data_IF_026549282899
#
_entry.id   IF_026549282899
#
_cell.length_a   1.000
_cell.length_b   1.000
_cell.length_c   1.000
_cell.angle_alpha   90.00
_cell.angle_beta   90.00
_cell.angle_gamma   90.00
#
_symmetry.space_group_name_H-M   'P 1'
#
loop_
_entity.id
_entity.type
_entity.pdbx_description
1 polymer ?
#
# COMPACT_ATOMS: atom_id res chain seq x y z
N UNK A 1 -69.01 -26.14 -13.61
CA UNK A 1 -69.10 -25.46 -12.29
C UNK A 1 -67.74 -25.84 -11.55
N UNK A 2 -66.71 -25.02 -11.38
CA UNK A 2 -66.01 -24.46 -10.82
C UNK A 2 -65.12 -22.90 -10.91
N UNK A 3 -65.56 -21.92 -10.21
CA UNK A 3 -65.23 -20.70 -9.94
C UNK A 3 -64.07 -21.53 -8.95
N UNK A 4 -62.84 -20.00 -9.15
CA UNK A 4 -62.05 -19.95 -7.83
C UNK A 4 -60.26 -19.93 -8.21
N UNK A 5 -59.77 -19.09 -7.70
CA UNK A 5 -59.34 -17.83 -6.87
C UNK A 5 -58.43 -16.91 -7.22
N UNK A 6 -58.29 -15.49 -7.19
CA UNK A 6 -57.07 -14.82 -7.19
C UNK A 6 -55.84 -15.27 -6.27
N UNK A 7 -54.65 -14.81 -6.23
CA UNK A 7 -53.94 -14.13 -5.66
C UNK A 7 -51.90 -14.60 -6.02
N UNK A 8 -52.01 -13.62 -6.44
CA UNK A 8 -50.77 -12.43 -6.40
C UNK A 8 -49.64 -12.54 -5.40
N UNK A 9 -48.87 -13.09 -5.44
CA UNK A 9 -48.03 -12.55 -3.73
C UNK A 9 -46.79 -11.89 -4.61
N UNK A 10 -46.95 -10.23 -4.66
CA UNK A 10 -45.49 -9.21 -4.26
C UNK A 10 -44.49 -10.01 -3.68
N UNK A 11 -43.59 -10.32 -4.53
CA UNK A 11 -42.35 -10.30 -4.01
C UNK A 11 -41.61 -9.30 -3.73
N UNK A 12 -41.28 -8.99 -2.21
CA UNK A 12 -40.14 -8.25 -1.55
C UNK A 12 -39.22 -7.61 -2.30
N UNK A 13 -39.03 -6.24 -2.36
CA UNK A 13 -38.43 -5.07 -2.88
C UNK A 13 -36.90 -5.60 -1.76
N UNK A 14 -35.79 -6.35 -2.08
CA UNK A 14 -34.38 -6.05 -1.74
C UNK A 14 -34.06 -4.37 -1.80
N UNK A 15 -34.27 -4.03 -0.69
CA UNK A 15 -33.53 -2.90 -0.35
C UNK A 15 -32.06 -2.97 0.28
N UNK A 16 -31.08 -3.16 -1.10
CA UNK A 16 -29.78 -3.01 -0.34
C UNK A 16 -29.46 -2.02 0.50
N UNK A 17 -29.29 -2.68 1.76
CA UNK A 17 -28.39 -2.04 2.90
C UNK A 17 -26.82 -1.95 2.33
N UNK A 18 -26.65 -0.79 1.66
CA UNK A 18 -25.66 -0.30 0.86
C UNK A 18 -24.70 -0.21 2.75
N UNK A 19 -24.06 -1.20 2.70
CA UNK A 19 -22.95 -1.05 3.57
C UNK A 19 -21.82 0.28 3.50
N UNK A 20 -22.58 1.45 4.04
CA UNK A 20 -20.75 2.02 3.65
C UNK A 20 -19.99 1.67 4.20
N UNK A 21 -18.57 1.36 3.72
CA UNK A 21 -17.41 0.92 3.66
C UNK A 21 -16.90 1.90 4.73
N UNK A 22 -16.95 1.79 6.08
CA UNK A 22 -16.36 2.28 7.20
C UNK A 22 -14.95 2.59 7.11
N UNK A 23 -14.76 4.09 6.69
CA UNK A 23 -12.93 4.15 6.49
C UNK A 23 -12.03 2.95 7.61
N UNK A 24 -11.24 2.24 6.56
CA UNK A 24 -10.14 1.37 6.87
C UNK A 24 -9.43 2.31 7.62
N UNK A 25 -9.35 3.07 8.98
CA UNK A 25 -8.81 3.41 9.54
C UNK A 25 -8.14 2.64 10.80
N UNK A 26 -7.75 1.96 10.62
CA UNK A 26 -7.65 0.72 11.77
C UNK A 26 -5.77 0.73 11.96
N UNK A 27 -5.97 1.83 12.80
CA UNK A 27 -4.13 2.01 13.90
C UNK A 27 -3.66 0.72 14.29
N UNK A 28 -4.87 -0.44 14.61
CA UNK A 28 -4.76 -2.11 15.36
C UNK A 28 -4.23 -2.40 14.44
N UNK A 29 -4.24 -2.24 13.10
CA UNK A 29 -3.97 -3.26 11.72
C UNK A 29 -3.15 -4.28 11.62
N UNK A 30 -3.02 -5.44 12.32
CA UNK A 30 -1.43 -6.52 12.23
C UNK A 30 -1.04 -6.35 10.59
N UNK A 31 0.21 -6.43 10.44
CA UNK A 31 0.55 -6.27 9.24
C UNK A 31 0.32 -7.78 9.26
N UNK A 32 0.67 -7.99 7.98
CA UNK A 32 0.79 -9.60 7.41
C UNK A 32 2.85 -10.15 7.36
N UNK A 33 3.25 -11.24 8.23
CA UNK A 33 4.12 -11.37 8.38
C UNK A 33 4.45 -12.16 6.93
N UNK A 34 3.82 -12.15 5.96
CA UNK A 34 4.15 -12.45 4.38
C UNK A 34 5.01 -11.55 3.69
N UNK A 35 5.54 -11.51 2.75
CA UNK A 35 6.59 -10.89 1.42
C UNK A 35 5.24 -9.37 1.46
N UNK A 36 5.73 -8.33 1.45
CA UNK A 36 5.08 -6.95 1.18
C UNK A 36 4.29 -7.30 -0.09
N UNK A 37 3.02 -7.41 -0.26
CA UNK A 37 2.21 -7.92 -1.53
C UNK A 37 0.82 -6.93 -1.31
N UNK A 38 -0.09 -6.79 -2.78
CA UNK A 38 -1.22 -6.49 -2.74
C UNK A 38 -2.33 -5.75 -4.10
N UNK A 39 -2.47 -4.94 -4.16
CA UNK A 39 -2.93 -4.14 -5.07
C UNK A 39 -2.33 -2.60 -5.59
N UNK A 40 -1.89 -2.53 -6.68
CA UNK A 40 -1.57 -1.09 -7.02
C UNK A 40 -2.48 -0.54 -8.53
N UNK A 41 -3.09 0.07 -8.46
CA UNK A 41 -4.52 0.38 -9.55
C UNK A 41 -5.07 -0.63 -9.87
N UNK A 42 -5.48 -1.37 -9.31
CA UNK A 42 -6.28 -2.76 -8.93
C UNK A 42 -5.94 -3.57 -9.96
N UNK A 43 -4.22 -3.90 -10.06
CA UNK A 43 -3.42 -4.94 -10.66
C UNK A 43 -2.94 -5.24 -9.01
N UNK A 44 -2.81 -7.04 -9.25
CA UNK A 44 -2.04 -7.23 -8.49
C UNK A 44 -0.64 -7.26 -7.98
N UNK A 45 0.29 -6.74 -7.07
CA UNK A 45 1.62 -6.30 -7.01
C UNK A 45 2.53 -6.74 -5.76
N UNK A 46 3.41 -7.76 -6.39
CA UNK A 46 3.93 -8.30 -4.87
C UNK A 46 5.77 -7.35 -4.72
N UNK A 47 5.83 -7.40 -4.05
CA UNK A 47 7.24 -6.86 -3.82
C UNK A 47 8.31 -8.05 -4.30
N UNK A 48 9.58 -7.44 -4.67
CA UNK A 48 10.96 -8.06 -5.01
C UNK A 48 11.66 -7.36 -4.78
N UNK A 49 12.22 -5.66 -4.55
CA UNK A 49 13.27 -5.56 -4.29
C UNK A 49 12.84 -4.05 -3.65
N UNK A 50 13.87 -3.61 -2.64
CA UNK A 50 13.78 -2.20 -2.08
C UNK A 50 14.85 -1.47 -1.96
N UNK A 51 15.38 -0.45 -2.03
CA UNK A 51 16.41 0.98 -2.03
C UNK A 51 16.14 2.10 -1.61
N UNK A 52 17.54 2.95 -1.00
CA UNK A 52 16.99 3.53 -0.43
C UNK A 52 17.30 4.71 -1.44
N UNK A 53 17.20 6.07 -1.28
CA UNK A 53 18.27 7.25 -2.47
C UNK A 53 19.41 7.90 -1.19
N UNK A 54 20.26 7.75 -0.79
CA UNK A 54 21.21 8.44 -0.12
C UNK A 54 20.98 10.07 0.29
N UNK A 55 20.60 10.63 -1.44
CA UNK A 55 21.04 12.16 -1.61
C UNK A 55 19.63 12.51 -1.03
N UNK A 56 18.19 11.82 -1.00
CA UNK A 56 16.87 12.20 -0.53
C UNK A 56 16.82 11.87 0.66
N UNK A 57 17.70 10.89 1.56
CA UNK A 57 17.69 10.94 2.55
C UNK A 57 18.18 11.79 3.52
N UNK A 58 17.88 11.71 4.69
CA UNK A 58 18.18 12.77 5.96
C UNK A 58 18.10 12.13 6.78
N UNK A 59 18.12 13.18 8.30
CA UNK A 59 17.97 12.83 9.59
C UNK A 59 16.96 11.95 9.84
N UNK A 60 15.41 12.25 9.19
CA UNK A 60 14.26 11.60 9.64
C UNK A 60 14.01 10.11 9.21
N UNK A 61 14.53 10.11 8.03
CA UNK A 61 14.41 8.75 7.60
C UNK A 61 15.36 8.59 6.22
N UNK A 62 15.40 6.95 5.69
CA UNK A 62 15.77 6.73 4.59
C UNK A 62 14.74 7.14 3.60
N UNK A 63 14.81 7.79 2.71
CA UNK A 63 13.84 7.84 1.20
C UNK A 63 14.11 6.46 0.41
N UNK A 64 12.82 5.93 0.62
CA UNK A 64 13.12 4.15 -0.05
C UNK A 64 11.77 4.34 -1.31
N UNK A 65 12.42 2.87 -1.94
CA UNK A 65 11.58 2.81 -3.54
C UNK A 65 11.39 1.61 -3.18
N UNK A 66 10.13 0.66 -2.61
CA UNK A 66 9.75 -0.50 -3.14
C UNK A 66 9.21 -0.60 -4.21
N UNK A 67 9.83 -1.82 -4.98
CA UNK A 67 9.38 -2.19 -6.36
C UNK A 67 9.22 -3.91 -6.41
N UNK A 68 7.95 -3.99 -7.44
CA UNK A 68 7.43 -5.71 -8.36
C UNK A 68 8.96 -5.86 -8.91
N UNK A 69 10.14 -5.00 -9.01
CA UNK A 69 10.88 -5.81 -10.02
C UNK A 69 12.32 -5.49 -9.35
N UNK A 70 13.37 -6.00 -9.66
CA UNK A 70 14.61 -6.11 -9.17
C UNK A 70 15.34 -4.85 -9.06
N UNK A 71 15.83 -3.94 -8.14
CA UNK A 71 16.30 -2.93 -8.16
C UNK A 71 17.76 -2.94 -7.55
N UNK A 72 18.69 -1.81 -8.01
CA UNK A 72 20.07 -1.99 -7.79
C UNK A 72 20.00 -0.74 -7.09
N UNK A 73 21.48 0.16 -6.62
CA UNK A 73 21.04 1.59 -5.87
C UNK A 73 21.37 2.20 -7.47
N UNK A 74 21.79 1.99 -8.47
CA UNK A 74 21.67 3.03 -9.73
C UNK A 74 20.42 3.15 -10.20
N UNK A 75 19.54 2.17 -10.04
CA UNK A 75 17.95 2.24 -10.46
C UNK A 75 17.26 3.28 -9.98
N UNK A 76 17.27 3.68 -8.95
CA UNK A 76 16.22 4.64 -7.93
C UNK A 76 16.10 5.48 -8.46
N UNK A 77 16.25 6.49 -9.75
CA UNK A 77 15.87 7.17 -10.54
C UNK A 77 15.05 7.02 -11.66
N UNK A 78 15.35 5.78 -11.72
CA UNK A 78 14.25 5.09 -13.50
C UNK A 78 12.82 5.55 -12.62
N UNK A 79 12.31 6.09 -13.54
CA UNK A 79 10.24 6.62 -13.91
C UNK A 79 10.31 5.55 -14.67
N UNK A 80 10.88 4.57 -15.33
CA UNK A 80 10.33 3.69 -16.40
C UNK A 80 9.70 2.47 -15.60
N UNK A 81 9.86 2.31 -14.47
CA UNK A 81 9.37 1.25 -14.11
C UNK A 81 8.31 0.62 -14.06
N UNK A 82 7.44 -0.30 -13.73
CA UNK A 82 5.61 -0.24 -13.65
C UNK A 82 5.65 -0.18 -12.40
N UNK A 83 4.81 -0.05 -11.38
CA UNK A 83 4.12 0.99 -10.61
C UNK A 83 5.22 -0.07 -9.37
N UNK A 84 5.41 1.30 -8.34
CA UNK A 84 6.21 1.02 -7.21
C UNK A 84 5.51 2.05 -5.95
N UNK A 85 6.14 1.79 -4.53
CA UNK A 85 6.01 2.81 -3.93
C UNK A 85 7.36 3.68 -3.21
N UNK A 86 6.88 4.71 -2.78
CA UNK A 86 7.80 5.93 -1.91
C UNK A 86 7.71 5.89 -0.98
N UNK A 87 8.17 5.67 0.08
CA UNK A 87 8.17 5.99 1.53
C UNK A 87 9.76 6.38 2.08
N UNK A 88 9.27 7.57 3.68
CA UNK A 88 10.03 7.66 4.46
C UNK A 88 10.50 6.52 5.14
N UNK A 89 11.11 5.89 5.10
CA UNK A 89 11.70 4.78 6.36
C UNK A 89 12.38 5.43 7.02
N UNK A 90 12.01 5.57 8.94
CA UNK A 90 12.59 6.01 10.15
C UNK A 90 13.83 5.05 10.28
N UNK A 91 14.65 5.60 10.99
CA UNK A 91 16.26 4.97 11.34
C UNK A 91 15.93 4.29 12.46
N UNK A 92 14.89 4.77 13.27
CA UNK A 92 14.55 3.93 14.17
C UNK A 92 14.02 2.42 14.25
N UNK A 93 13.60 1.72 14.71
CA UNK A 93 12.86 0.49 15.38
C UNK A 93 11.60 0.64 15.72
N UNK A 94 10.28 0.87 14.92
CA UNK A 94 9.63 1.47 15.96
C UNK A 94 8.22 1.22 14.87
N UNK A 95 6.83 1.26 15.43
CA UNK A 95 5.58 1.18 14.74
C UNK A 95 4.89 2.76 14.65
N UNK A 96 4.49 3.25 13.45
CA UNK A 96 4.74 4.65 13.00
C UNK A 96 3.07 4.60 12.00
N UNK A 97 2.04 5.34 12.36
CA UNK A 97 0.81 5.16 11.71
C UNK A 97 1.08 6.15 10.47
N UNK A 98 0.41 5.79 9.60
CA UNK A 98 0.92 6.86 8.35
C UNK A 98 -0.48 7.97 8.82
N UNK A 99 -0.28 8.91 7.91
CA UNK A 99 -0.88 10.41 8.20
C UNK A 99 -0.29 11.38 7.29
N UNK A 100 -0.88 12.71 6.92
CA UNK A 100 -0.61 13.75 5.93
C UNK A 100 1.34 14.13 6.73
N UNK A 101 1.64 14.20 7.56
CA UNK A 101 3.19 14.04 8.39
C UNK A 101 3.84 12.73 7.70
N UNK A 102 3.50 11.53 7.77
CA UNK A 102 4.06 10.47 7.54
C UNK A 102 3.24 9.89 6.36
N UNK A 103 3.18 10.13 5.09
CA UNK A 103 2.72 9.03 3.98
C UNK A 103 3.57 8.23 3.45
N UNK A 104 2.77 7.14 2.45
CA UNK A 104 3.27 6.94 1.47
C UNK A 104 2.90 6.63 0.38
N UNK A 105 3.52 7.00 -0.78
CA UNK A 105 2.98 7.64 -2.79
C UNK A 105 2.93 5.88 -3.61
N UNK A 106 2.16 5.81 -3.65
CA UNK A 106 1.82 4.40 -4.88
C UNK A 106 2.09 5.25 -5.96
N UNK A 107 3.17 4.77 -6.81
CA UNK A 107 3.18 6.07 -8.29
C UNK A 107 3.12 4.85 -9.12
N UNK A 108 2.20 5.26 -9.71
CA UNK A 108 1.56 4.64 -10.83
C UNK A 108 2.13 5.21 -12.48
N UNK A 109 1.35 4.26 -13.41
CA UNK A 109 1.04 4.87 -15.19
C UNK A 109 -0.15 4.66 -15.15
N UNK A 110 -0.65 5.73 -15.83
CA UNK A 110 -2.05 5.96 -16.05
C UNK A 110 -1.94 6.68 -17.40
N UNK A 111 -2.18 6.08 -18.62
CA UNK A 111 -1.74 6.48 -20.21
C UNK A 111 -1.38 7.57 -20.34
N UNK A 112 0.25 6.78 -20.13
CA UNK A 112 1.54 6.71 -20.51
C UNK A 112 2.06 8.11 -19.25
N UNK A 113 1.15 8.93 -18.55
CA UNK A 113 1.64 9.91 -17.41
C UNK A 113 2.08 9.24 -16.02
N UNK A 114 2.51 9.89 -14.95
CA UNK A 114 2.95 9.47 -13.66
C UNK A 114 2.30 9.89 -13.08
N UNK A 115 1.55 9.32 -12.55
CA UNK A 115 0.15 9.66 -11.24
C UNK A 115 1.06 8.87 -9.68
N UNK A 116 0.48 9.92 -8.63
CA UNK A 116 1.31 9.75 -7.54
C UNK A 116 -0.39 9.71 -6.56
N UNK A 117 -0.56 8.21 -5.98
CA UNK A 117 -1.84 8.56 -4.95
C UNK A 117 -0.94 8.36 -3.42
N UNK A 118 -1.19 9.29 -2.69
CA UNK A 118 -0.43 9.69 -1.76
C UNK A 118 -1.37 8.83 -0.15
N UNK A 119 -1.04 7.82 0.22
CA UNK A 119 -1.28 7.15 1.03
C UNK A 119 -1.44 7.92 2.35
N UNK A 120 -2.25 8.17 3.00
CA UNK A 120 -2.20 8.31 4.39
C UNK A 120 -2.73 7.79 5.45
N UNK A 121 -3.38 6.51 5.07
CA UNK A 121 -4.10 5.09 5.85
C UNK A 121 -3.32 4.20 5.98
N UNK A 122 -2.59 3.67 7.20
CA UNK A 122 -1.89 2.90 7.30
C UNK A 122 -1.07 2.44 8.05
N UNK A 123 -0.09 1.90 8.49
CA UNK A 123 0.97 1.58 9.33
C UNK A 123 1.80 0.89 9.10
N UNK A 124 3.53 1.85 9.18
CA UNK A 124 4.72 1.18 8.90
C UNK A 124 5.62 0.52 10.08
N UNK A 125 5.98 -0.42 10.02
CA UNK A 125 6.33 -0.76 11.28
C UNK A 125 8.28 -0.73 10.79
N UNK A 126 9.20 -0.94 11.51
CA UNK A 126 10.89 -0.76 11.45
C UNK A 126 10.96 -1.89 12.28
N UNK A 127 11.13 -2.70 11.82
CA UNK A 127 12.13 -3.95 13.11
C UNK A 127 13.33 -4.07 12.83
N UNK A 128 13.86 -3.56 12.21
CA UNK A 128 15.57 -3.59 11.55
C UNK A 128 15.78 -2.59 10.82
N UNK A 129 17.24 -2.17 11.63
CA UNK A 129 18.05 -0.73 10.72
C UNK A 129 19.52 -1.12 10.97
N UNK A 130 20.45 -1.63 9.98
CA UNK A 130 21.86 -2.26 9.78
C UNK A 130 22.33 -0.79 9.06
N UNK A 131 23.53 -1.11 9.21
CA UNK A 131 24.70 -0.54 8.20
C UNK A 131 24.41 -0.66 6.66
N UNK A 132 23.59 -1.67 6.45
CA UNK A 132 23.11 -1.83 4.98
C UNK A 132 21.83 -2.22 4.45
N UNK A 133 21.31 -2.41 5.69
CA UNK A 133 19.40 -2.79 4.88
C UNK A 133 18.29 -2.11 6.27
N UNK A 134 17.49 -1.67 5.89
CA UNK A 134 16.44 -1.56 6.73
C UNK A 134 15.21 -2.84 6.55
N UNK A 135 15.02 -3.26 7.21
CA UNK A 135 13.22 -4.23 7.75
C UNK A 135 12.38 -3.78 8.41
N UNK A 136 10.93 -4.08 7.78
CA UNK A 136 10.11 -3.62 8.04
C UNK A 136 9.00 -4.42 7.73
N UNK A 137 7.76 -3.69 7.98
CA UNK A 137 6.33 -4.52 7.39
C UNK A 137 5.70 -2.89 7.16
N UNK A 138 4.58 -3.07 6.09
CA UNK A 138 4.21 -2.16 5.50
C UNK A 138 2.79 -2.51 5.36
N UNK A 139 1.41 -1.73 6.10
CA UNK A 139 0.06 -1.85 5.41
C UNK A 139 -0.18 -0.73 5.30
N UNK A 140 -0.94 -0.63 4.00
CA UNK A 140 -0.83 1.37 3.70
C UNK A 140 -2.21 1.15 2.40
N UNK A 141 -3.26 2.03 2.74
CA UNK A 141 -4.22 1.68 1.51
C UNK A 141 -4.33 3.71 1.15
N UNK A 142 -4.97 3.67 0.10
CA UNK A 142 -5.42 4.86 -0.80
C UNK A 142 -6.73 4.80 -1.10
N UNK A 143 -7.12 3.52 -0.61
CA UNK A 143 -8.41 3.17 -1.23
C UNK A 143 -8.56 1.80 -2.39
N UNK A 144 -10.15 1.89 -2.80
CA UNK A 144 -10.13 0.54 -3.73
C UNK A 144 -9.13 0.18 -4.79
N UNK A 145 -8.60 -0.83 -5.08
CA UNK A 145 -7.44 -1.24 -5.67
C UNK A 145 -5.73 -0.70 -5.68
N UNK A 146 -5.84 0.48 -4.34
CA UNK A 146 -4.77 0.73 -3.78
C UNK A 146 -4.34 -0.13 -2.31
N UNK A 147 -4.26 -1.42 -2.22
CA UNK A 147 -4.21 -1.71 -0.76
C UNK A 147 -2.81 -2.79 -0.71
N UNK A 148 -1.68 -2.85 0.04
CA UNK A 148 -0.23 -3.46 0.60
C UNK A 148 -0.58 -3.47 1.59
N UNK A 149 0.25 -4.79 1.80
CA UNK A 149 0.27 -5.34 3.43
C UNK A 149 1.10 -6.61 3.23
N UNK A 150 2.57 -6.81 4.57
CA UNK A 150 3.59 -7.18 4.44
C UNK A 150 5.12 -7.04 4.56
N UNK A 151 5.68 -7.74 4.77
CA UNK A 151 7.24 -7.61 5.07
C UNK A 151 7.98 -6.91 3.98
N UNK A 152 8.66 -6.37 4.33
CA UNK A 152 10.00 -5.39 3.05
C UNK A 152 11.54 -5.84 3.30
N UNK A 153 12.32 -5.71 2.69
CA UNK A 153 13.62 -5.21 3.08
C UNK A 153 13.97 -4.32 1.60
N UNK A 154 14.70 -3.19 2.39
CA UNK A 154 15.40 -2.38 1.29
C UNK A 154 16.46 -2.26 1.78
N UNK A 155 17.38 -2.08 0.40
CA UNK A 155 19.14 -2.45 0.82
C UNK A 155 19.29 -0.15 0.66
N UNK A 156 20.39 -0.02 1.71
CA UNK A 156 20.76 1.19 2.25
C UNK A 156 21.70 1.04 0.89
N UNK A 157 21.44 2.27 0.10
CA UNK A 157 22.34 2.95 -0.80
C UNK A 157 23.08 3.90 0.00
N UNK A 158 24.71 3.96 -0.60
CA UNK A 158 25.99 4.90 -0.58
C UNK A 158 25.63 5.76 -1.67
#
# INVERSE_FOLDING_TARGET
>A
MRLLRCALPMVLAASLLGCGEEEKDDPGHTIAAAPLAGQINAKPWAFVAGVTDRYLSDDEGFFTKLSAEELTCQSFNGFEQPDFILLTVPREPGRYRLSLARNITFVVRIDGETENMVATSGVLEVTEVTDTTVRGGLWATFGSGYEVDGQFTATLCE
#
